data_IF_201963672239
#
_entry.id   IF_201963672239
#
_cell.length_a   1.000
_cell.length_b   1.000
_cell.length_c   1.000
_cell.angle_alpha   90.00
_cell.angle_beta   90.00
_cell.angle_gamma   90.00
#
_symmetry.space_group_name_H-M   'P 1'
#
loop_
_entity.id
_entity.type
_entity.pdbx_description
1 polymer ?
#
# COMPACT_ATOMS: atom_id res chain seq x y z
N UNK A 1 -8.53 36.23 17.37
CA UNK A 1 -7.81 35.86 16.71
C UNK A 1 -7.54 33.78 16.59
N UNK A 2 -8.57 33.44 15.95
CA UNK A 2 -8.54 32.40 15.31
C UNK A 2 -7.52 31.45 15.06
N UNK A 3 -6.85 31.16 15.65
CA UNK A 3 -5.53 30.18 14.89
C UNK A 3 -5.82 29.27 14.56
N UNK A 4 -6.39 29.06 13.15
CA UNK A 4 -6.65 28.01 12.13
C UNK A 4 -5.83 26.65 12.68
N UNK A 5 -6.41 25.97 13.29
CA UNK A 5 -6.34 24.46 13.89
C UNK A 5 -5.43 23.41 12.53
N UNK A 6 -5.92 24.11 11.80
CA UNK A 6 -4.47 23.90 10.76
C UNK A 6 -3.01 23.34 10.84
N UNK A 7 -2.71 24.18 11.71
CA UNK A 7 -0.94 24.80 11.99
C UNK A 7 -0.48 23.91 12.36
N UNK A 8 -1.58 22.85 13.91
CA UNK A 8 -0.92 21.92 15.00
C UNK A 8 -1.25 20.37 14.50
N UNK A 9 -0.56 20.52 13.28
CA UNK A 9 -1.27 18.77 12.71
C UNK A 9 0.27 18.10 12.66
N UNK A 10 0.96 17.71 13.44
CA UNK A 10 1.97 17.24 14.44
C UNK A 10 1.78 15.90 13.99
N UNK A 11 2.07 15.56 12.64
CA UNK A 11 2.02 13.98 11.74
C UNK A 11 0.73 13.43 11.55
N UNK A 12 0.10 13.28 10.58
CA UNK A 12 -0.98 12.90 9.83
C UNK A 12 -0.58 11.50 9.07
N UNK A 13 -1.07 10.68 10.30
CA UNK A 13 -0.94 9.60 9.96
C UNK A 13 -1.99 8.44 9.27
N UNK A 14 -1.67 8.20 8.07
CA UNK A 14 -2.02 7.44 7.17
C UNK A 14 -3.85 7.86 6.39
N UNK A 15 -3.78 7.07 5.79
CA UNK A 15 -4.93 7.20 4.46
C UNK A 15 -5.94 6.22 5.26
N UNK A 16 -7.07 6.19 4.82
CA UNK A 16 -8.31 4.96 5.38
C UNK A 16 -8.27 4.08 4.62
N UNK A 17 -7.61 4.44 3.37
CA UNK A 17 -7.88 3.09 2.18
C UNK A 17 -6.35 3.66 0.89
N UNK A 18 -6.18 2.21 0.78
CA UNK A 18 -4.56 1.77 -0.06
C UNK A 18 -4.85 3.11 -1.25
N UNK A 19 -6.33 2.88 -2.03
CA UNK A 19 -6.29 4.00 -2.89
C UNK A 19 -6.40 5.40 -2.77
N UNK A 20 -6.67 6.06 -0.78
CA UNK A 20 -6.54 7.33 -0.92
C UNK A 20 -5.14 7.63 -0.67
N UNK A 21 -4.18 6.75 -0.48
CA UNK A 21 -2.80 6.68 -0.19
C UNK A 21 -2.19 6.99 -1.33
N UNK A 22 -2.61 6.31 -2.68
CA UNK A 22 -2.45 6.70 -4.08
C UNK A 22 -2.42 8.04 -4.28
N UNK A 23 -3.23 8.80 -4.31
CA UNK A 23 -4.12 10.36 -4.93
C UNK A 23 -2.89 10.84 -3.59
N UNK A 24 -1.74 10.80 -3.07
CA UNK A 24 -0.73 11.62 -2.13
C UNK A 24 0.47 11.30 -3.54
N UNK A 25 0.20 10.66 -4.54
CA UNK A 25 1.61 10.66 -5.18
C UNK A 25 1.38 11.69 -6.60
N UNK A 26 2.33 12.74 -6.66
CA UNK A 26 2.19 13.88 -7.37
C UNK A 26 2.67 13.23 -8.90
N UNK A 27 3.24 12.04 -8.93
CA UNK A 27 3.54 11.50 -10.56
C UNK A 27 4.13 9.82 -10.28
N UNK A 28 4.05 9.49 -11.30
CA UNK A 28 4.34 8.00 -11.07
C UNK A 28 5.78 8.09 -12.01
N UNK A 29 6.16 9.15 -12.89
CA UNK A 29 7.39 9.07 -13.52
C UNK A 29 8.59 8.49 -13.22
N UNK A 30 8.87 8.19 -11.80
CA UNK A 30 9.83 7.15 -11.06
C UNK A 30 9.52 5.51 -11.45
N UNK A 31 8.57 5.44 -11.71
CA UNK A 31 8.47 3.89 -11.93
C UNK A 31 8.91 3.65 -13.18
N UNK A 32 9.70 2.20 -13.54
CA UNK A 32 10.18 2.03 -14.61
C UNK A 32 9.07 0.32 -14.65
N UNK A 33 8.53 0.16 -15.31
CA UNK A 33 7.42 -0.95 -15.93
C UNK A 33 8.24 -1.81 -15.86
N UNK A 34 9.04 -1.47 -16.97
CA UNK A 34 10.06 -2.29 -17.79
C UNK A 34 10.88 -3.41 -16.63
N UNK A 35 11.44 -2.62 -16.00
CA UNK A 35 11.73 -3.45 -14.67
C UNK A 35 11.28 -4.32 -14.01
N UNK A 36 10.27 -4.35 -13.95
CA UNK A 36 8.84 -4.99 -13.08
C UNK A 36 8.52 -6.32 -13.92
N UNK A 37 9.37 -6.60 -15.08
CA UNK A 37 8.66 -7.90 -15.73
C UNK A 37 9.08 -8.77 -15.24
N UNK A 38 8.42 -9.81 -14.66
CA UNK A 38 8.80 -11.07 -13.89
C UNK A 38 9.01 -10.95 -12.34
N UNK A 39 9.01 -9.91 -11.59
CA UNK A 39 8.46 -9.76 -10.75
C UNK A 39 8.17 -10.91 -9.52
N UNK A 40 7.66 -11.71 -10.32
CA UNK A 40 6.54 -12.99 -9.83
C UNK A 40 7.44 -14.19 -9.40
N UNK A 41 8.73 -14.32 -10.37
CA UNK A 41 9.98 -15.23 -10.07
C UNK A 41 10.42 -14.88 -8.67
N UNK A 42 10.86 -13.25 -8.43
CA UNK A 42 11.57 -12.75 -7.73
C UNK A 42 10.65 -12.70 -6.19
N UNK A 43 9.66 -12.88 -6.23
CA UNK A 43 8.39 -12.75 -5.21
C UNK A 43 8.97 -13.92 -4.64
N UNK A 44 8.35 -15.21 -5.56
CA UNK A 44 8.52 -16.52 -5.63
C UNK A 44 9.50 -17.07 -4.35
N UNK A 45 10.08 -16.38 -5.65
CA UNK A 45 11.73 -16.95 -4.80
C UNK A 45 12.45 -16.64 -3.46
N UNK A 46 12.10 -15.66 -3.07
CA UNK A 46 11.92 -15.07 -1.84
C UNK A 46 11.16 -15.46 -0.68
N UNK A 47 10.03 -15.58 -0.94
CA UNK A 47 9.01 -16.38 -0.25
C UNK A 47 9.31 -17.71 -0.14
N UNK A 48 9.77 -18.52 -1.00
CA UNK A 48 10.22 -20.04 -0.52
C UNK A 48 11.52 -20.17 0.10
N UNK A 49 12.45 -19.13 1.02
CA UNK A 49 12.65 -19.05 1.65
C UNK A 49 12.23 -19.24 3.54
N UNK A 50 10.80 -18.88 3.17
CA UNK A 50 9.86 -18.73 3.95
C UNK A 50 9.56 -19.93 4.80
N UNK A 51 9.52 -19.90 5.96
CA UNK A 51 8.71 -20.96 6.77
C UNK A 51 6.90 -21.81 6.23
N UNK A 52 7.36 -22.24 5.61
CA UNK A 52 5.85 -23.10 5.52
C UNK A 52 5.11 -23.16 6.30
N UNK A 53 5.23 -22.92 7.48
CA UNK A 53 4.17 -22.87 8.67
C UNK A 53 3.40 -21.62 8.62
N UNK A 54 4.34 -20.79 8.19
CA UNK A 54 4.10 -19.09 8.15
C UNK A 54 3.52 -18.65 6.30
N UNK A 55 4.07 -19.23 5.48
CA UNK A 55 3.70 -18.56 4.28
C UNK A 55 3.68 -20.10 3.42
N UNK A 56 2.44 -20.74 3.59
CA UNK A 56 1.84 -21.53 2.61
C UNK A 56 2.21 -21.09 0.85
N UNK A 57 1.84 -22.51 -0.15
CA UNK A 57 1.81 -21.87 -1.45
C UNK A 57 0.66 -21.07 -1.76
N UNK A 58 -0.55 -21.53 -0.99
CA UNK A 58 -2.01 -20.63 -1.00
C UNK A 58 -1.66 -19.09 -1.11
N UNK A 59 -0.86 -18.49 -0.12
CA UNK A 59 -0.50 -17.90 0.77
C UNK A 59 0.31 -16.79 -0.33
N UNK A 60 1.62 -17.60 -0.86
CA UNK A 60 2.47 -16.80 -1.47
C UNK A 60 1.59 -16.62 -3.39
N UNK A 61 0.79 -17.31 -3.65
CA UNK A 61 0.07 -17.40 -4.98
C UNK A 61 -0.34 -15.90 -4.89
N UNK A 62 -1.49 -15.61 -3.82
CA UNK A 62 -2.39 -14.76 -3.46
C UNK A 62 -1.09 -13.39 -2.97
N UNK A 63 -0.12 -13.73 -2.44
CA UNK A 63 0.54 -11.96 -2.74
C UNK A 63 0.85 -11.50 -3.81
N UNK A 64 1.42 -12.70 -5.00
CA UNK A 64 1.79 -12.55 -6.19
C UNK A 64 1.09 -11.96 -7.15
N UNK A 65 -0.26 -12.58 -6.95
CA UNK A 65 -1.45 -11.90 -7.82
C UNK A 65 -2.17 -10.41 -6.94
N UNK A 66 -1.95 -10.20 -5.65
CA UNK A 66 -1.91 -9.12 -5.16
C UNK A 66 -1.41 -8.07 -5.73
N UNK A 67 -0.10 -8.30 -5.97
CA UNK A 67 0.74 -7.38 -5.96
C UNK A 67 1.23 -6.70 -8.14
N UNK A 68 0.45 -8.09 -8.61
CA UNK A 68 0.41 -7.84 -10.07
C UNK A 68 -0.77 -6.84 -10.31
N UNK A 69 -1.91 -7.13 -9.62
CA UNK A 69 -3.19 -6.36 -9.65
C UNK A 69 -2.58 -4.72 -9.31
N UNK A 70 -1.73 -4.70 -8.40
CA UNK A 70 -1.32 -3.24 -7.83
C UNK A 70 -0.42 -2.67 -8.97
N UNK A 71 0.37 -3.40 -9.33
CA UNK A 71 1.45 -2.82 -10.57
C UNK A 71 0.27 -2.86 -11.57
N UNK A 72 -0.46 -3.16 -12.27
CA UNK A 72 -1.70 -3.02 -13.47
C UNK A 72 -2.34 -1.82 -13.22
N UNK A 73 -2.49 -1.50 -11.84
CA UNK A 73 -3.77 -0.61 -11.61
C UNK A 73 -2.80 0.55 -11.45
N UNK A 74 -1.70 0.54 -11.00
CA UNK A 74 -0.79 1.85 -11.12
C UNK A 74 -0.28 2.39 -12.50
N UNK A 75 0.28 1.39 -13.21
CA UNK A 75 0.56 1.07 -14.74
C UNK A 75 -0.63 1.89 -15.40
N UNK A 76 -1.84 1.35 -15.44
CA UNK A 76 -3.31 2.30 -15.71
C UNK A 76 -3.35 3.63 -15.80
N UNK A 77 -3.06 4.01 -14.39
CA UNK A 77 -3.03 5.07 -14.00
C UNK A 77 -2.30 6.06 -14.00
N UNK A 78 -0.91 5.84 -14.35
CA UNK A 78 0.26 6.90 -14.92
C UNK A 78 0.26 6.88 -16.72
N UNK A 79 -0.74 5.66 -16.97
CA UNK A 79 -0.64 6.07 -18.87
C UNK A 79 -1.88 6.72 -18.87
N UNK A 80 -3.06 7.26 -18.29
CA UNK A 80 -4.27 7.67 -18.24
C UNK A 80 -4.01 9.79 -18.74
N UNK A 81 -2.52 9.52 -18.13
CA UNK A 81 -2.18 11.21 -18.33
C UNK A 81 -2.90 11.97 -17.64
N UNK A 82 -4.10 11.58 -16.65
CA UNK A 82 -5.33 12.80 -16.30
C UNK A 82 -5.01 12.60 -14.62
N UNK A 83 -4.05 11.69 -14.11
CA UNK A 83 -3.73 11.86 -12.73
C UNK A 83 -3.24 13.04 -12.11
N UNK A 84 -3.85 13.35 -10.91
CA UNK A 84 -3.62 14.24 -10.34
C UNK A 84 -3.48 14.10 -8.73
N UNK A 85 -2.36 14.24 -8.24
CA UNK A 85 -2.52 14.55 -6.21
C UNK A 85 -3.79 15.40 -5.89
N UNK A 86 -4.31 14.49 -4.88
CA UNK A 86 -5.97 15.02 -4.46
C UNK A 86 -5.60 14.56 -3.04
N UNK A 87 -5.06 15.51 -1.89
CA UNK A 87 -5.04 15.59 -0.47
C UNK A 87 -6.26 15.49 0.17
N UNK A 88 -7.61 14.78 0.36
CA UNK A 88 -8.51 14.88 0.89
C UNK A 88 -8.43 14.19 2.41
N UNK A 89 -8.38 15.90 3.39
CA UNK A 89 -8.67 15.48 4.69
C UNK A 89 -9.32 14.58 5.34
N UNK A 90 -10.26 14.30 4.68
CA UNK A 90 -11.47 13.30 5.61
C UNK A 90 -11.19 12.34 4.92
N UNK A 91 -10.31 11.96 4.79
CA UNK A 91 -9.77 10.41 4.08
C UNK A 91 -8.48 9.90 5.26
N UNK A 92 -8.14 11.34 6.00
CA UNK A 92 -7.28 10.23 7.15
C UNK A 92 -8.02 9.67 8.22
N UNK A 93 -7.00 8.58 8.84
CA UNK A 93 -7.45 7.95 10.00
C UNK A 93 -7.62 9.16 10.50
N UNK A 94 -8.27 8.75 11.74
CA UNK A 94 -9.07 9.28 13.05
C UNK A 94 -8.01 9.62 14.16
N UNK A 95 -7.23 8.45 14.45
CA UNK A 95 -6.85 8.21 15.48
C UNK A 95 -5.28 7.38 15.32
N UNK A 96 -4.33 7.55 15.63
CA UNK A 96 -2.92 7.43 15.48
C UNK A 96 -2.87 6.38 16.39
N UNK A 97 -3.22 5.30 16.18
CA UNK A 97 -3.78 3.85 16.61
C UNK A 97 -3.30 3.11 15.88
N UNK A 98 -2.26 1.62 16.49
CA UNK A 98 -2.11 0.67 15.47
C UNK A 98 -3.41 0.08 16.29
N UNK A 99 -3.08 -0.93 14.99
CA UNK A 99 -4.56 -2.33 15.83
C UNK A 99 -3.68 -3.20 16.43
N UNK A 100 -4.24 -3.53 17.36
CA UNK A 100 -3.90 -4.42 18.33
C UNK A 100 -3.79 -5.95 17.99
N UNK A 101 -3.00 -6.63 17.23
CA UNK A 101 -3.16 -7.80 17.50
C UNK A 101 -2.73 -8.59 18.06
N UNK A 102 -2.59 -8.49 19.60
CA UNK A 102 -2.34 -9.25 20.68
C UNK A 102 -2.95 -10.12 21.02
N UNK A 103 -4.38 -9.81 20.45
CA UNK A 103 -5.48 -10.69 20.81
C UNK A 103 -5.51 -12.07 20.35
N UNK A 104 -4.95 -12.14 19.45
CA UNK A 104 -4.87 -13.49 18.70
C UNK A 104 -4.50 -14.82 19.34
N UNK A 105 -5.16 -15.50 20.13
CA UNK A 105 -4.81 -16.53 20.92
C UNK A 105 -4.32 -17.46 19.64
N UNK A 106 -2.79 -18.02 20.10
CA UNK A 106 -1.96 -18.92 19.54
C UNK A 106 -2.21 -20.20 20.05
N UNK A 107 -3.01 -20.25 20.60
CA UNK A 107 -4.12 -22.05 20.94
C UNK A 107 -4.01 -22.34 19.14
N UNK A 108 -3.60 -22.82 18.86
CA UNK A 108 -3.47 -23.84 16.96
C UNK A 108 -2.48 -24.86 17.59
#
# INVERSE_FOLDING_TARGET
>A
PNMDKQSLIVCKPFKKTYFEQLKLVTSFDWIDFDALKNIDNEILGILNDADENLIDDARKQKIISSINQRIEYIHNLAMEKTWQANDDINKDVENDIAEDYSSFDMSM
#
